data_IF_493694044852
#
_entry.id   IF_493694044852
#
_cell.length_a   1.000
_cell.length_b   1.000
_cell.length_c   1.000
_cell.angle_alpha   90.00
_cell.angle_beta   90.00
_cell.angle_gamma   90.00
#
_symmetry.space_group_name_H-M   'P 1'
#
loop_
_entity.id
_entity.type
_entity.pdbx_description
1 polymer ?
#
# COMPACT_ATOMS: atom_id res chain seq x y z
N UNK A 1 0.77 -19.41 -3.47
CA UNK A 1 -0.24 -18.72 -4.14
C UNK A 1 -0.77 -19.36 -5.52
N UNK A 2 -1.97 -19.09 -6.33
CA UNK A 2 -2.88 -20.00 -6.95
C UNK A 2 -2.06 -20.65 -7.77
N UNK A 3 -2.13 -21.47 -8.92
CA UNK A 3 -1.75 -21.90 -9.88
C UNK A 3 -2.11 -20.76 -11.02
N UNK A 4 -0.78 -20.78 -12.08
CA UNK A 4 -1.00 -19.66 -12.79
C UNK A 4 -0.10 -20.47 -14.14
N UNK A 5 0.13 -19.26 -15.02
CA UNK A 5 0.48 -20.24 -16.18
C UNK A 5 1.95 -20.46 -16.48
N UNK A 6 2.93 -19.85 -15.26
CA UNK A 6 4.09 -19.93 -14.68
C UNK A 6 4.45 -21.17 -13.86
N UNK A 7 3.16 -21.03 -13.26
CA UNK A 7 3.38 -22.00 -11.52
C UNK A 7 2.13 -22.83 -11.49
N UNK A 8 1.75 -23.92 -12.30
CA UNK A 8 -0.01 -24.61 -12.32
C UNK A 8 -0.03 -25.23 -11.00
N UNK A 9 1.07 -25.39 -10.29
CA UNK A 9 0.62 -25.69 -8.57
C UNK A 9 -0.05 -25.02 -8.26
N UNK A 10 -1.15 -25.43 -7.96
CA UNK A 10 -2.37 -24.83 -6.55
C UNK A 10 -2.01 -25.18 -5.40
N UNK A 11 -2.10 -24.40 -4.20
CA UNK A 11 -2.08 -24.93 -2.83
C UNK A 11 -3.14 -25.30 -2.07
N UNK A 12 -4.21 -25.37 -2.73
CA UNK A 12 -5.43 -25.78 -2.20
C UNK A 12 -5.29 -27.42 -2.19
N UNK A 13 -4.79 -28.24 -1.65
CA UNK A 13 -4.31 -29.55 -1.24
C UNK A 13 -3.47 -29.53 -0.09
N UNK A 14 -3.43 -31.09 0.35
CA UNK A 14 -3.11 -31.31 1.63
C UNK A 14 -1.18 -31.42 1.11
N UNK A 15 -0.41 -31.76 0.30
CA UNK A 15 1.15 -31.49 0.29
C UNK A 15 0.86 -30.82 -1.72
N UNK A 16 1.67 -30.19 -2.04
CA UNK A 16 2.33 -29.89 -3.08
C UNK A 16 3.83 -29.95 -3.33
N UNK A 17 3.80 -29.92 -4.67
CA UNK A 17 5.95 -29.83 -4.75
C UNK A 17 5.94 -28.54 -5.29
N UNK A 18 6.90 -28.40 -5.00
CA UNK A 18 7.50 -26.86 -5.44
C UNK A 18 8.83 -27.05 -5.74
N UNK A 19 9.65 -26.14 -6.02
CA UNK A 19 11.06 -25.53 -6.43
C UNK A 19 11.55 -24.79 -4.75
N UNK A 20 12.51 -25.71 -4.11
CA UNK A 20 13.13 -25.61 -3.08
C UNK A 20 13.65 -24.01 -2.60
N UNK A 21 13.90 -23.61 -3.82
CA UNK A 21 13.70 -22.00 -4.08
C UNK A 21 12.78 -20.95 -3.69
N UNK A 22 11.38 -21.25 -3.85
CA UNK A 22 10.49 -20.81 -4.18
C UNK A 22 9.83 -20.76 -2.36
N UNK A 23 10.50 -21.38 -1.54
CA UNK A 23 10.14 -21.42 0.21
C UNK A 23 10.96 -20.87 0.96
N UNK A 24 10.14 -20.30 2.06
CA UNK A 24 10.86 -19.94 3.17
C UNK A 24 10.27 -20.76 3.89
N UNK A 25 10.95 -20.60 5.20
CA UNK A 25 10.17 -20.85 6.70
C UNK A 25 9.45 -19.80 7.20
N UNK A 26 8.53 -20.28 7.97
CA UNK A 26 7.23 -19.49 8.38
C UNK A 26 7.72 -18.51 9.33
N UNK A 27 7.99 -17.51 10.01
CA UNK A 27 7.76 -16.60 10.98
C UNK A 27 7.50 -17.32 12.33
N UNK A 28 8.43 -18.03 13.00
CA UNK A 28 8.04 -18.63 14.37
C UNK A 28 6.99 -17.95 15.33
N UNK A 29 6.62 -16.99 15.16
CA UNK A 29 5.90 -15.95 16.11
C UNK A 29 4.76 -16.19 15.21
N UNK A 30 3.92 -16.40 14.43
CA UNK A 30 2.84 -16.82 13.42
C UNK A 30 2.32 -18.50 13.99
N UNK A 31 0.88 -18.19 13.69
CA UNK A 31 0.59 -19.23 13.05
C UNK A 31 0.16 -19.45 11.73
N UNK A 32 0.02 -20.87 11.78
CA UNK A 32 -0.01 -21.15 9.67
C UNK A 32 -0.79 -20.09 8.89
N UNK A 33 -2.26 -20.15 9.35
CA UNK A 33 -2.89 -19.20 8.70
C UNK A 33 -2.43 -17.63 8.77
N UNK A 34 -1.85 -17.10 10.19
CA UNK A 34 -1.47 -15.84 9.62
C UNK A 34 -0.01 -15.89 8.71
N UNK A 35 0.36 -17.04 8.94
CA UNK A 35 1.74 -16.81 7.61
C UNK A 35 1.38 -16.90 6.44
N UNK A 36 0.10 -17.87 6.08
CA UNK A 36 -0.15 -18.07 4.74
C UNK A 36 -0.50 -16.80 4.13
N UNK A 37 -1.42 -16.09 4.75
CA UNK A 37 -1.71 -14.63 4.34
C UNK A 37 -0.22 -13.67 3.95
N UNK A 38 0.64 -13.57 4.26
CA UNK A 38 1.70 -12.82 4.08
C UNK A 38 1.86 -12.73 2.90
N UNK A 39 2.35 -14.18 2.02
CA UNK A 39 3.33 -13.95 0.70
C UNK A 39 2.52 -13.12 -0.27
N UNK A 40 1.34 -13.44 -0.87
CA UNK A 40 0.80 -12.31 -1.74
C UNK A 40 0.82 -10.67 -1.04
N UNK A 41 -0.35 -10.72 -0.42
CA UNK A 41 -0.01 -9.26 0.30
C UNK A 41 0.91 -8.67 0.41
N UNK A 42 2.05 -9.00 1.27
CA UNK A 42 3.61 -8.53 1.55
C UNK A 42 3.83 -8.71 0.73
N UNK A 43 4.76 -9.35 -0.17
CA UNK A 43 5.20 -9.81 -1.35
C UNK A 43 4.77 -8.41 -2.44
N UNK A 44 3.51 -8.00 -2.85
CA UNK A 44 3.05 -7.34 -3.46
C UNK A 44 2.98 -6.26 -2.96
N UNK A 45 2.95 -5.41 -1.82
CA UNK A 45 3.42 -4.65 -0.94
C UNK A 45 4.79 -4.23 -0.91
N UNK A 46 5.53 -5.02 -0.76
CA UNK A 46 7.11 -4.85 -1.07
C UNK A 46 7.25 -4.22 -2.23
N UNK A 47 6.95 -5.16 -3.10
CA UNK A 47 7.47 -4.85 -4.19
C UNK A 47 7.01 -2.93 -5.01
N UNK A 48 5.29 -2.95 -4.69
CA UNK A 48 5.22 -1.40 -5.17
C UNK A 48 5.74 -0.86 -4.09
N UNK A 49 6.10 -0.56 -3.21
CA UNK A 49 6.75 0.19 -1.48
C UNK A 49 7.91 0.65 -2.04
N UNK A 50 8.93 -0.38 -1.70
CA UNK A 50 10.21 -0.72 -1.44
C UNK A 50 11.06 -0.73 -2.81
N UNK A 51 10.53 -1.16 -4.06
CA UNK A 51 10.90 -1.41 -5.18
C UNK A 51 10.90 -0.71 -6.13
N UNK A 52 9.47 -0.14 -6.61
CA UNK A 52 8.92 0.41 -7.70
C UNK A 52 8.78 1.98 -7.59
N UNK A 53 8.16 2.15 -6.14
CA UNK A 53 7.81 3.80 -5.85
C UNK A 53 8.74 4.62 -5.92
N UNK A 54 10.10 4.19 -5.29
CA UNK A 54 11.03 5.24 -5.04
C UNK A 54 11.35 6.09 -3.61
N UNK A 55 9.81 5.64 -2.84
CA UNK A 55 9.99 6.55 -2.15
C UNK A 55 9.36 6.19 -0.90
N UNK A 56 9.78 5.33 -0.54
CA UNK A 56 10.16 4.70 1.14
C UNK A 56 11.69 4.89 1.69
N UNK A 57 11.51 6.07 2.08
CA UNK A 57 12.30 7.41 3.22
C UNK A 57 11.31 7.67 4.14
N UNK A 58 12.18 7.98 5.05
CA UNK A 58 11.36 9.11 6.07
C UNK A 58 10.70 10.23 5.86
N UNK A 59 9.91 10.90 6.22
CA UNK A 59 8.93 12.30 5.82
C UNK A 59 8.17 12.28 4.32
N UNK A 60 8.53 11.46 3.83
CA UNK A 60 7.87 10.88 2.38
C UNK A 60 6.22 10.81 2.93
N UNK A 61 5.65 11.81 1.84
CA UNK A 61 3.69 11.72 1.99
C UNK A 61 3.74 10.93 0.96
N UNK A 62 3.02 9.83 1.98
CA UNK A 62 2.56 8.43 0.50
C UNK A 62 1.06 8.31 1.04
N UNK A 63 0.00 8.68 0.05
CA UNK A 63 -1.50 8.33 0.17
C UNK A 63 -1.37 6.22 -0.27
N UNK A 64 -1.90 6.02 0.17
CA UNK A 64 -2.48 4.45 -0.14
C UNK A 64 -4.07 4.09 -0.19
N UNK A 65 -4.67 3.71 -0.80
CA UNK A 65 -5.94 3.83 -1.62
C UNK A 65 -6.36 2.42 -1.01
N UNK A 66 -7.13 2.59 -0.68
CA UNK A 66 -8.17 1.26 -0.70
C UNK A 66 -7.83 0.11 0.80
N UNK A 67 -7.90 1.87 1.33
CA UNK A 67 -7.43 0.52 3.18
C UNK A 67 -9.10 0.05 3.43
N UNK A 68 -8.10 -1.37 4.16
CA UNK A 68 -9.22 -2.19 4.17
C UNK A 68 -8.57 -3.65 3.56
N UNK A 69 -7.87 -3.17 2.03
CA UNK A 69 -7.67 -4.63 1.33
C UNK A 69 -6.26 -4.64 2.00
N UNK A 70 -5.72 -6.41 1.93
CA UNK A 70 -4.56 -6.87 2.48
C UNK A 70 -3.07 -6.29 2.02
N UNK A 71 -3.45 -5.82 0.66
CA UNK A 71 -2.08 -5.19 -0.06
C UNK A 71 -2.08 -3.90 0.60
N UNK A 72 -2.72 -3.32 0.76
CA UNK A 72 -3.02 -1.76 1.07
C UNK A 72 -2.65 -1.81 2.85
N UNK A 73 -3.13 -2.36 3.43
CA UNK A 73 -2.90 -2.80 4.46
C UNK A 73 -1.13 -3.12 4.92
N UNK A 74 -0.47 -3.84 3.66
CA UNK A 74 0.88 -3.94 4.48
C UNK A 74 1.73 -2.74 3.62
N UNK A 75 1.53 -1.94 2.67
CA UNK A 75 2.01 -0.88 2.14
C UNK A 75 1.92 0.31 3.73
N UNK A 76 0.88 0.38 3.99
CA UNK A 76 0.63 1.31 5.23
C UNK A 76 1.84 0.89 6.45
N UNK A 77 1.88 -0.38 7.00
CA UNK A 77 2.66 -0.81 7.85
C UNK A 77 4.18 -0.83 7.25
N UNK A 78 4.26 -0.93 6.36
CA UNK A 78 6.03 -0.87 5.70
C UNK A 78 6.29 0.77 5.68
N UNK A 79 5.16 1.40 5.23
CA UNK A 79 5.58 2.91 4.93
C UNK A 79 5.94 4.12 5.81
N UNK A 80 4.89 3.30 7.61
CA UNK A 80 4.85 3.62 8.75
C UNK A 80 6.38 3.18 9.29
N UNK A 81 6.73 1.76 9.37
CA UNK A 81 8.04 1.59 9.71
C UNK A 81 9.19 2.14 9.30
N UNK A 82 8.55 2.87 7.91
CA UNK A 82 9.90 3.50 7.38
C UNK A 82 9.84 4.96 7.79
N UNK A 83 9.06 5.46 8.58
CA UNK A 83 8.57 7.05 9.00
C UNK A 83 8.25 7.46 7.79
N UNK A 84 7.52 7.18 7.00
CA UNK A 84 7.03 7.97 6.35
C UNK A 84 5.59 8.43 6.44
N UNK A 85 4.91 9.93 6.03
CA UNK A 85 3.68 10.37 6.39
C UNK A 85 2.88 9.95 5.92
N UNK A 86 1.83 8.44 6.32
CA UNK A 86 1.49 8.10 5.55
C UNK A 86 -0.39 8.35 5.55
N UNK A 87 -0.44 8.42 4.51
CA UNK A 87 -2.21 8.88 4.58
C UNK A 87 -2.86 7.73 3.67
N UNK A 88 -4.79 7.94 3.79
CA UNK A 88 -5.26 6.91 3.39
C UNK A 88 -6.57 7.47 2.87
N UNK A 89 -7.03 6.73 1.88
CA UNK A 89 -8.25 6.73 1.21
C UNK A 89 -9.39 5.47 1.39
N UNK A 90 -10.64 5.42 2.46
CA UNK A 90 -11.44 4.55 2.52
C UNK A 90 -13.14 5.19 2.04
N UNK A 91 -13.76 4.24 1.70
CA UNK A 91 -15.41 4.46 1.53
C UNK A 91 -16.28 4.34 2.86
N UNK A 92 -15.31 4.11 4.10
CA UNK A 92 -15.61 3.74 5.37
C UNK A 92 -14.88 4.67 6.65
N UNK A 93 -15.06 5.58 7.42
CA UNK A 93 -14.81 5.81 8.43
C UNK A 93 -13.99 5.14 9.67
N UNK A 94 -14.68 4.11 9.94
CA UNK A 94 -13.95 3.01 10.71
C UNK A 94 -12.89 2.34 10.37
N UNK A 95 -12.62 2.23 8.56
CA UNK A 95 -11.08 1.57 8.32
C UNK A 95 -10.42 2.68 8.41
N UNK A 96 -10.74 3.96 8.20
CA UNK A 96 -9.53 5.60 8.01
C UNK A 96 -9.63 5.35 9.52
N UNK A 97 -10.27 5.03 10.51
CA UNK A 97 -9.64 5.24 12.55
C UNK A 97 -8.89 3.90 12.42
N UNK A 98 -9.32 2.85 11.55
CA UNK A 98 -8.44 1.90 12.34
C UNK A 98 -6.53 1.67 11.90
N UNK A 99 -6.94 2.32 10.25
CA UNK A 99 -5.56 2.57 9.89
C UNK A 99 -4.86 3.88 10.64
N UNK A 100 -5.48 4.84 11.09
CA UNK A 100 -4.54 5.86 12.12
C UNK A 100 -3.96 5.01 13.32
N UNK A 101 -4.80 3.85 13.82
CA UNK A 101 -4.22 3.32 15.32
C UNK A 101 -2.99 2.63 15.01
N UNK A 102 -2.90 2.48 13.43
CA UNK A 102 -1.79 1.56 12.90
C UNK A 102 -0.48 2.51 12.31
N UNK A 103 -0.46 3.35 12.40
CA UNK A 103 0.45 4.01 12.15
C UNK A 103 0.44 5.37 10.79
N UNK A 104 -1.31 5.44 10.02
CA UNK A 104 -1.89 6.67 9.37
C UNK A 104 -1.79 7.78 9.69
N UNK A 105 -1.09 9.09 9.14
CA UNK A 105 -1.41 10.41 10.14
C UNK A 105 -2.50 10.70 9.79
N UNK A 106 -3.23 10.60 9.12
CA UNK A 106 -4.42 11.50 7.91
C UNK A 106 -5.09 10.22 7.28
N UNK A 107 -6.21 10.64 6.98
CA UNK A 107 -6.88 10.03 6.31
C UNK A 107 -8.53 10.86 5.56
N UNK A 108 -8.71 10.18 4.32
CA UNK A 108 -9.83 10.70 3.77
C UNK A 108 -10.88 9.69 3.15
N UNK A 109 -12.19 10.09 3.12
CA UNK A 109 -13.14 9.40 2.35
C UNK A 109 -13.57 9.62 1.30
N UNK A 110 -13.26 8.90 0.02
CA UNK A 110 -12.95 9.49 -1.29
C UNK A 110 -14.55 9.15 -1.84
N UNK A 111 -15.75 9.07 -1.13
CA UNK A 111 -17.46 9.15 -1.84
C UNK A 111 -17.25 10.96 -1.13
N UNK A 112 -16.62 11.59 -0.21
CA UNK A 112 -16.84 13.13 -0.14
C UNK A 112 -16.57 13.98 -1.16
N UNK A 113 -17.19 14.80 -1.75
CA UNK A 113 -16.60 15.94 -2.66
C UNK A 113 -15.68 16.64 -2.25
N UNK A 114 -14.10 16.70 -2.96
CA UNK A 114 -13.44 17.62 -2.94
C UNK A 114 -12.33 16.75 -1.75
N UNK A 115 -12.60 15.73 -1.39
CA UNK A 115 -11.26 14.35 -0.58
C UNK A 115 -10.05 15.19 -0.67
N UNK A 116 -9.75 15.22 -2.08
CA UNK A 116 -8.92 15.83 -2.85
C UNK A 116 -8.06 16.83 -2.56
N UNK A 117 -8.72 17.86 -1.80
CA UNK A 117 -8.31 19.46 -1.05
C UNK A 117 -8.20 19.28 0.70
N UNK A 118 -8.93 17.94 0.76
CA UNK A 118 -9.10 17.63 2.62
C UNK A 118 -7.72 17.01 2.45
N UNK A 119 -7.22 16.28 1.51
CA UNK A 119 -6.11 15.56 2.18
C UNK A 119 -4.90 16.03 1.84
N UNK A 120 -4.62 17.40 0.74
CA UNK A 120 -3.81 18.33 0.73
C UNK A 120 -3.65 18.84 1.83
N UNK A 121 -4.90 19.28 2.26
CA UNK A 121 -4.57 20.47 3.90
C UNK A 121 -4.02 19.75 5.10
N UNK A 122 -3.76 18.26 5.10
CA UNK A 122 -3.68 17.62 5.95
C UNK A 122 -1.90 16.85 5.80
N UNK A 123 -1.13 17.37 4.91
CA UNK A 123 -0.04 17.51 4.69
C UNK A 123 0.91 18.30 5.57
N UNK A 124 2.09 18.17 5.62
CA UNK A 124 2.94 18.81 6.77
C UNK A 124 3.35 20.32 6.21
N UNK A 125 3.65 21.31 6.98
CA UNK A 125 3.66 22.74 6.86
C UNK A 125 4.42 22.65 5.13
N UNK A 126 4.28 23.35 4.27
CA UNK A 126 5.41 23.40 3.44
C UNK A 126 5.22 22.37 2.17
N UNK A 127 3.99 21.31 2.28
CA UNK A 127 4.08 20.77 1.27
C UNK A 127 2.88 21.06 0.37
N UNK A 128 2.54 20.48 -0.46
CA UNK A 128 1.64 20.77 -1.41
C UNK A 128 1.58 19.53 -2.66
N UNK A 129 1.86 18.55 -2.03
CA UNK A 129 1.62 17.30 -2.65
C UNK A 129 1.81 16.14 -2.44
N UNK A 130 1.53 14.59 -2.25
CA UNK A 130 2.36 13.52 -2.09
C UNK A 130 3.46 13.25 -2.94
N UNK A 131 4.31 12.50 -2.67
CA UNK A 131 5.58 11.80 -3.27
C UNK A 131 5.23 10.62 -3.85
N UNK A 132 4.10 10.17 -3.10
CA UNK A 132 3.82 8.51 -4.26
C UNK A 132 2.07 8.35 -3.77
N UNK A 133 1.54 7.81 -4.41
CA UNK A 133 0.15 7.04 -4.68
C UNK A 133 0.75 5.11 -4.97
N UNK A 134 -0.23 4.67 -3.51
CA UNK A 134 0.07 3.34 -3.87
C UNK A 134 -1.92 3.01 -4.21
N UNK A 135 -2.03 2.42 -5.45
CA UNK A 135 -3.43 2.59 -5.32
C UNK A 135 -3.99 1.20 -5.41
N UNK A 136 -4.68 0.31 -4.68
CA UNK A 136 -5.51 -0.78 -4.79
C UNK A 136 -7.03 -0.62 -4.73
N UNK A 137 -7.36 0.67 -5.19
CA UNK A 137 -8.90 0.62 -5.28
C UNK A 137 -9.33 0.95 -6.45
N UNK A 138 -8.25 1.64 -7.60
CA UNK A 138 -8.79 2.06 -9.19
C UNK A 138 -9.77 3.01 -8.87
N UNK A 139 -10.81 2.67 -10.10
CA UNK A 139 -11.32 4.00 -10.29
C UNK A 139 -10.55 4.96 -10.86
N UNK A 140 -11.36 6.36 -10.38
CA UNK A 140 -11.01 7.94 -10.75
C UNK A 140 -9.60 8.21 -9.55
N UNK A 141 -8.76 7.53 -9.37
CA UNK A 141 -7.81 7.73 -8.40
C UNK A 141 -6.44 8.28 -9.13
N UNK A 142 -6.63 7.75 -10.34
CA UNK A 142 -5.54 7.79 -11.59
C UNK A 142 -5.94 9.47 -11.90
N UNK A 143 -6.88 9.69 -12.12
CA UNK A 143 -7.69 11.02 -12.83
C UNK A 143 -6.97 12.14 -11.93
N UNK A 144 -7.78 11.62 -10.86
CA UNK A 144 -7.52 12.44 -9.62
C UNK A 144 -6.12 12.94 -8.78
N UNK A 145 -5.23 11.52 -8.82
CA UNK A 145 -4.11 11.53 -8.33
C UNK A 145 -3.03 12.16 -9.47
N UNK A 146 -3.15 12.66 -10.79
CA UNK A 146 -2.34 13.56 -11.60
C UNK A 146 -2.28 15.26 -10.72
N UNK A 147 -3.56 15.17 -10.01
CA UNK A 147 -3.30 16.61 -9.04
C UNK A 147 -2.57 16.69 -7.51
N UNK A 148 -2.71 15.80 -7.10
CA UNK A 148 -1.97 14.78 -6.32
C UNK A 148 -0.55 14.74 -5.60
N UNK A 149 -0.04 14.64 -7.25
CA UNK A 149 1.77 14.10 -7.24
C UNK A 149 2.25 15.02 -7.82
N UNK A 150 3.38 15.34 -6.90
CA UNK A 150 4.43 16.08 -7.52
C UNK A 150 4.62 15.70 -9.27
N UNK A 151 4.53 17.07 -10.59
CA UNK A 151 5.15 16.27 -11.22
C UNK A 151 6.34 17.21 -11.28
N UNK A 152 7.72 16.62 -11.39
CA UNK A 152 8.24 16.86 -11.96
C UNK A 152 8.66 16.65 -13.21
N UNK A 153 8.74 17.84 -14.19
CA UNK A 153 8.97 17.48 -15.43
C UNK A 153 10.39 17.04 -15.38
N UNK A 154 11.56 16.53 -16.31
CA UNK A 154 12.84 16.26 -16.19
C UNK A 154 13.04 17.32 -17.84
N UNK A 155 12.99 18.74 -17.37
CA UNK A 155 13.77 19.13 -17.94
C UNK A 155 14.91 18.98 -18.32
N UNK A 156 15.34 18.41 -19.31
CA UNK A 156 16.89 18.60 -20.04
C UNK A 156 15.87 19.43 -21.09
N UNK A 157 16.97 20.70 -21.07
CA UNK A 157 17.55 21.42 -22.10
C UNK A 157 18.88 20.73 -23.20
#
# INVERSE_FOLDING_TARGET
MGGTKYNPAGTLAETVVLDAGELEEAPVHLSDAEAAALPLTGLTAWRAFFTKSGNAKPGRNILVTGIGGGVALMVLLFAAAQECNVFVSSGSEEKITRAKELGAVGGVNYKEEGWEKKLLGMLPEGRKWVDAIVDGAGGDVVQKGTRLLKVSLPFSC
#
